data_IF_695638753155
#
_entry.id   IF_695638753155
#
_cell.length_a   1.000
_cell.length_b   1.000
_cell.length_c   1.000
_cell.angle_alpha   90.00
_cell.angle_beta   90.00
_cell.angle_gamma   90.00
#
_symmetry.space_group_name_H-M   'P 1'
#
loop_
_entity.id
_entity.type
_entity.pdbx_description
1 polymer ?
#
# COMPACT_ATOMS: atom_id res chain seq x y z
N UNK A 1 -16.00 15.73 -3.15
CA UNK A 1 -15.25 15.52 -2.14
C UNK A 1 -15.32 13.61 -2.04
N UNK A 2 -13.74 13.13 -2.32
CA UNK A 2 -13.71 11.56 -2.83
C UNK A 2 -13.80 11.13 -1.59
N UNK A 3 -14.62 9.91 -1.83
CA UNK A 3 -14.97 8.91 -0.88
C UNK A 3 -14.22 7.58 -0.67
N UNK A 4 -13.50 6.96 0.55
CA UNK A 4 -12.77 5.68 -0.07
C UNK A 4 -12.98 4.69 0.99
N UNK A 5 -12.95 3.46 0.96
CA UNK A 5 -12.85 2.49 1.64
C UNK A 5 -11.65 1.75 2.10
N UNK A 6 -11.40 1.35 3.90
CA UNK A 6 -10.37 0.78 4.07
C UNK A 6 -11.01 -0.73 4.44
N UNK A 7 -10.49 -1.39 3.90
CA UNK A 7 -10.83 -2.90 4.40
C UNK A 7 -9.78 -3.47 5.48
N UNK A 8 -9.99 -3.99 6.30
CA UNK A 8 -9.29 -3.79 7.41
C UNK A 8 -8.63 -2.74 7.87
N UNK A 9 -9.41 -1.89 8.47
CA UNK A 9 -9.58 -0.41 8.70
C UNK A 9 -8.77 -0.27 10.13
N UNK A 10 -9.43 -1.70 11.21
CA UNK A 10 -8.66 -1.34 12.76
C UNK A 10 -7.24 -2.28 12.58
N UNK A 11 -6.75 -2.87 11.38
CA UNK A 11 -5.84 -2.98 11.92
C UNK A 11 -4.60 -1.87 12.00
N UNK A 12 -3.28 -1.90 12.58
CA UNK A 12 -1.85 -1.65 12.60
C UNK A 12 -1.56 -0.47 11.48
N UNK A 13 -1.86 -0.87 10.00
CA UNK A 13 -1.63 -0.78 9.14
C UNK A 13 -3.07 0.35 8.48
N UNK A 14 -4.39 -0.43 9.06
CA UNK A 14 -5.77 0.39 8.65
C UNK A 14 -5.83 1.63 9.20
N UNK A 15 -5.38 1.23 11.03
CA UNK A 15 -5.64 2.66 11.17
C UNK A 15 -4.64 4.34 10.68
N UNK A 16 -3.54 3.52 9.98
CA UNK A 16 -2.47 4.82 9.82
C UNK A 16 -3.23 5.30 8.06
N UNK A 17 -3.62 4.10 7.20
CA UNK A 17 -4.51 4.59 6.44
C UNK A 17 -5.47 5.45 6.54
N UNK A 18 -6.59 5.30 7.48
CA UNK A 18 -7.72 6.11 7.85
C UNK A 18 -7.13 7.35 8.64
N UNK A 19 -6.03 7.41 9.32
CA UNK A 19 -5.75 8.72 9.41
C UNK A 19 -5.10 9.40 8.03
N UNK A 20 -4.02 9.35 7.58
CA UNK A 20 -4.17 9.87 6.56
C UNK A 20 -5.01 9.69 5.62
N UNK A 21 -5.86 9.25 5.14
CA UNK A 21 -6.86 9.38 4.19
C UNK A 21 -8.01 10.47 4.67
N UNK A 22 -8.18 10.67 6.17
CA UNK A 22 -8.98 11.80 6.35
C UNK A 22 -8.04 12.66 6.26
N UNK A 23 -6.41 13.10 6.76
CA UNK A 23 -5.92 14.76 6.48
C UNK A 23 -5.92 14.60 5.04
N UNK A 24 -5.92 13.99 4.51
CA UNK A 24 -5.71 14.58 2.80
C UNK A 24 -7.58 14.77 2.47
N UNK A 25 -8.85 14.76 3.45
CA UNK A 25 -10.33 15.37 3.01
C UNK A 25 -11.44 14.27 2.50
N UNK A 26 -10.37 12.80 2.66
CA UNK A 26 -11.28 11.94 1.73
C UNK A 26 -11.85 11.79 3.18
N UNK A 27 -13.56 11.61 2.32
CA UNK A 27 -14.85 10.68 3.18
C UNK A 27 -14.55 9.54 3.59
N UNK A 28 -14.20 8.37 4.41
CA UNK A 28 -13.42 7.00 4.87
C UNK A 28 -15.05 6.37 5.38
N UNK A 29 -15.23 5.21 4.34
CA UNK A 29 -15.43 4.03 5.04
C UNK A 29 -14.65 3.23 5.78
N UNK A 30 -14.60 2.19 6.97
CA UNK A 30 -13.78 1.57 7.55
C UNK A 30 -14.58 0.36 7.56
N UNK A 31 -14.06 -0.78 7.02
CA UNK A 31 -14.53 -2.46 7.43
C UNK A 31 -13.47 -3.18 8.39
N UNK A 32 -13.99 -3.62 9.56
CA UNK A 32 -13.37 -4.23 10.30
C UNK A 32 -14.28 -5.17 11.29
N UNK A 33 -13.95 -6.88 11.45
CA UNK A 33 -14.36 -7.62 12.47
C UNK A 33 -15.19 -6.40 13.47
N UNK A 34 -16.76 -7.08 13.79
CA UNK A 34 -16.93 -6.52 15.18
C UNK A 34 -16.62 -6.17 16.40
N UNK A 35 -15.68 -7.30 16.95
CA UNK A 35 -14.97 -7.52 17.99
C UNK A 35 -13.66 -6.25 17.85
N UNK A 36 -13.39 -5.50 17.03
CA UNK A 36 -12.27 -4.93 16.64
C UNK A 36 -12.81 -3.58 16.43
N UNK A 37 -13.85 -3.05 16.54
CA UNK A 37 -14.55 -1.53 16.28
C UNK A 37 -13.54 -0.74 17.26
N UNK A 38 -13.88 -0.95 18.67
CA UNK A 38 -13.18 -0.29 19.51
C UNK A 38 -11.97 0.50 19.23
N UNK A 39 -11.14 -0.66 18.79
CA UNK A 39 -10.11 -0.12 17.96
C UNK A 39 -9.86 1.42 16.69
N UNK A 40 -11.12 1.89 16.46
CA UNK A 40 -11.24 2.87 15.99
C UNK A 40 -11.84 4.35 16.34
N UNK A 41 -11.79 4.24 17.95
CA UNK A 41 -12.94 5.18 18.51
C UNK A 41 -12.19 6.57 18.69
N UNK A 42 -10.39 6.10 18.36
CA UNK A 42 -9.98 7.69 17.79
C UNK A 42 -10.27 8.03 16.60
N UNK A 43 -11.25 7.60 15.96
CA UNK A 43 -11.62 8.22 15.02
C UNK A 43 -13.27 8.66 14.98
N UNK A 44 -13.70 7.94 15.97
CA UNK A 44 -15.49 8.32 16.18
C UNK A 44 -15.80 9.77 15.74
N UNK A 45 -17.26 9.17 14.86
CA UNK A 45 -17.93 10.51 14.54
C UNK A 45 -17.29 10.95 13.05
N UNK A 46 -15.57 10.68 12.79
CA UNK A 46 -14.96 11.32 11.61
C UNK A 46 -15.14 10.13 10.76
N UNK A 47 -15.32 8.65 10.51
CA UNK A 47 -15.41 7.62 9.75
C UNK A 47 -16.67 7.11 9.84
N UNK A 48 -17.19 6.27 8.76
CA UNK A 48 -18.22 4.92 8.84
C UNK A 48 -17.79 3.80 9.29
N UNK A 49 -18.01 3.38 10.12
CA UNK A 49 -17.75 1.67 10.35
C UNK A 49 -18.59 0.98 10.15
N UNK A 50 -18.03 -0.18 9.22
CA UNK A 50 -19.02 -1.12 8.57
C UNK A 50 -18.41 -2.17 9.28
N UNK A 51 -18.91 -2.87 10.75
CA UNK A 51 -18.81 -4.13 11.23
C UNK A 51 -19.14 -5.18 10.29
N UNK A 52 -17.73 -6.12 9.96
CA UNK A 52 -18.10 -7.32 9.17
C UNK A 52 -16.69 -7.85 8.96
N UNK A 53 -16.93 -9.14 8.43
CA UNK A 53 -15.62 -10.09 7.87
C UNK A 53 -15.18 -9.32 7.17
N UNK A 54 -13.78 -9.35 6.78
CA UNK A 54 -13.57 -8.70 4.96
C UNK A 54 -13.57 -8.90 3.79
N UNK A 55 -13.85 -10.89 4.45
CA UNK A 55 -14.06 -11.85 2.84
C UNK A 55 -15.63 -11.73 2.47
N UNK A 56 -16.90 -11.36 3.71
CA UNK A 56 -17.92 -11.43 3.95
C UNK A 56 -18.18 -10.42 2.68
N UNK A 57 -18.93 -10.94 1.16
CA UNK A 57 -19.48 -10.20 0.11
C UNK A 57 -20.39 -8.88 0.23
N UNK A 58 -21.30 -9.39 0.71
CA UNK A 58 -22.05 -8.21 1.14
C UNK A 58 -21.74 -7.14 2.18
N UNK A 59 -20.96 -7.24 3.27
CA UNK A 59 -20.04 -6.16 3.67
C UNK A 59 -19.77 -5.24 2.99
N UNK A 60 -18.35 -6.48 2.37
CA UNK A 60 -17.81 -5.74 1.18
C UNK A 60 -18.76 -4.52 0.40
N UNK A 61 -19.84 -5.10 -0.20
CA UNK A 61 -20.29 -4.07 -1.31
C UNK A 61 -21.15 -3.39 -0.51
N UNK A 62 -21.59 -3.25 0.66
CA UNK A 62 -22.24 -1.70 1.60
C UNK A 62 -21.28 -1.12 1.56
N UNK A 63 -19.84 -1.72 1.84
CA UNK A 63 -18.86 -0.64 2.42
C UNK A 63 -18.03 0.12 0.87
N UNK A 64 -18.21 0.09 0.47
CA UNK A 64 -17.80 0.21 -1.13
C UNK A 64 -18.57 0.79 -1.76
N UNK A 65 -19.30 0.70 -1.64
CA UNK A 65 -21.11 1.88 -2.31
C UNK A 65 -20.25 2.99 -2.49
N UNK A 66 -20.89 3.48 -3.63
CA UNK A 66 -19.67 4.40 -3.98
C UNK A 66 -18.79 5.53 -3.83
N UNK A 67 -17.98 4.62 -3.11
CA UNK A 67 -16.56 4.96 -3.57
C UNK A 67 -15.89 4.92 -4.43
N UNK A 68 -15.04 6.15 -4.83
CA UNK A 68 -13.87 6.61 -5.92
C UNK A 68 -12.48 5.85 -5.49
N UNK A 69 -12.52 4.91 -4.22
CA UNK A 69 -11.26 4.07 -4.01
C UNK A 69 -11.54 3.29 -2.87
N UNK A 70 -10.66 2.07 -3.00
CA UNK A 70 -10.43 0.72 -2.23
C UNK A 70 -9.01 0.90 -1.44
N UNK A 71 -8.90 0.42 -0.33
CA UNK A 71 -7.74 0.49 0.29
C UNK A 71 -7.18 -0.94 0.87
N UNK A 72 -6.90 -1.85 0.83
CA UNK A 72 -7.37 -3.32 1.00
C UNK A 72 -5.94 -3.84 1.59
N UNK A 73 -5.87 -3.66 2.59
CA UNK A 73 -4.75 -4.49 3.98
C UNK A 73 -5.00 -6.47 3.50
N UNK A 74 -4.62 -6.75 2.73
CA UNK A 74 -3.96 -8.19 2.00
C UNK A 74 -3.15 -8.44 3.34
N UNK A 75 -3.50 -9.44 4.21
CA UNK A 75 -2.72 -10.05 5.35
C UNK A 75 -2.87 -11.54 5.05
N UNK A 76 -1.22 -12.35 5.72
CA UNK A 76 -1.34 -13.44 5.72
C UNK A 76 -1.98 -14.05 7.06
N UNK A 77 -3.00 -12.95 7.73
CA UNK A 77 -3.23 -13.67 9.11
C UNK A 77 -4.22 -14.01 9.07
N UNK A 78 -4.58 -15.33 9.52
CA UNK A 78 -6.09 -16.15 9.21
C UNK A 78 -6.22 -17.05 8.17
N UNK A 79 -6.54 -17.92 8.21
CA UNK A 79 -7.61 -19.08 7.98
C UNK A 79 -8.69 -18.76 6.82
N UNK A 80 -8.83 -19.78 5.83
CA UNK A 80 -10.14 -19.40 5.28
C UNK A 80 -10.48 -18.78 4.34
N UNK A 81 -9.34 -18.73 3.68
CA UNK A 81 -8.97 -17.81 2.01
C UNK A 81 -9.56 -16.38 2.38
N UNK A 82 -9.03 -15.87 3.82
CA UNK A 82 -9.22 -14.53 3.88
C UNK A 82 -9.29 -13.34 3.35
N UNK A 83 -7.72 -13.56 2.39
CA UNK A 83 -7.38 -12.77 1.52
C UNK A 83 -7.84 -12.79 0.27
N UNK A 84 -7.64 -14.09 -0.61
CA UNK A 84 -8.25 -14.06 -1.73
C UNK A 84 -9.92 -13.89 -2.06
N UNK A 85 -10.51 -14.00 -1.11
CA UNK A 85 -11.68 -13.68 -0.86
C UNK A 85 -12.28 -12.34 -0.88
N UNK A 86 -11.47 -11.75 0.48
CA UNK A 86 -11.72 -10.08 0.30
C UNK A 86 -10.90 -9.71 -1.46
N UNK A 87 -10.46 -9.76 -1.86
CA UNK A 87 -9.48 -9.47 -3.28
C UNK A 87 -10.90 -9.71 -3.91
N UNK A 88 -11.26 -10.94 -4.13
CA UNK A 88 -12.45 -11.18 -5.24
C UNK A 88 -13.51 -10.58 -4.72
N UNK A 89 -14.14 -10.24 -3.84
CA UNK A 89 -15.43 -9.17 -3.28
C UNK A 89 -14.67 -7.95 -3.77
N UNK A 90 -13.68 -7.43 -3.14
CA UNK A 90 -13.51 -5.86 -3.94
C UNK A 90 -13.03 -6.03 -5.66
N UNK A 91 -12.58 -6.84 -6.30
CA UNK A 91 -12.30 -6.75 -7.50
C UNK A 91 -14.04 -6.56 -8.65
N UNK A 92 -14.99 -7.54 -7.74
CA UNK A 92 -15.84 -7.38 -8.88
C UNK A 92 -16.72 -6.89 -8.36
N UNK A 93 -17.05 -6.00 -6.99
CA UNK A 93 -18.08 -4.74 -6.09
C UNK A 93 -17.26 -3.71 -6.94
N UNK A 94 -16.15 -3.39 -6.90
CA UNK A 94 -15.75 -1.85 -6.92
C UNK A 94 -16.46 -1.50 -8.00
N UNK A 95 -17.10 -0.13 -7.86
CA UNK A 95 -17.67 0.50 -9.16
C UNK A 95 -16.46 0.74 -10.67
N UNK A 96 -17.11 0.89 -11.50
CA UNK A 96 -16.00 0.94 -12.95
C UNK A 96 -15.19 2.69 -12.72
N UNK A 97 -13.77 1.97 -12.85
CA UNK A 97 -13.10 3.16 -12.33
C UNK A 97 -12.24 3.37 -10.86
N UNK A 98 -13.36 3.03 -10.39
CA UNK A 98 -12.36 2.89 -8.69
C UNK A 98 -10.81 2.38 -8.80
N UNK A 99 -10.41 3.16 -8.07
CA UNK A 99 -8.79 3.06 -7.53
C UNK A 99 -9.05 2.17 -6.60
N UNK A 100 -8.19 0.61 -7.11
CA UNK A 100 -8.15 -0.45 -5.85
C UNK A 100 -6.62 -0.83 -5.32
N UNK A 101 -6.51 -0.20 -4.17
CA UNK A 101 -4.76 -0.14 -3.77
C UNK A 101 -4.67 -1.55 -2.69
N UNK A 102 -3.85 -2.82 -2.89
CA UNK A 102 -3.97 -3.45 -2.39
C UNK A 102 -2.48 -3.96 -1.81
N UNK A 103 -2.25 -3.88 -0.53
CA UNK A 103 -1.26 -4.33 0.20
C UNK A 103 -0.83 -5.99 0.41
N UNK A 104 1.02 -6.10 0.49
CA UNK A 104 1.08 -7.46 0.48
C UNK A 104 2.50 -7.36 0.57
N UNK A 105 3.26 -8.34 0.93
CA UNK A 105 4.77 -8.62 1.30
C UNK A 105 5.50 -8.97 -0.28
N UNK A 106 6.89 -8.12 -0.05
CA UNK A 106 7.94 -8.31 -1.18
C UNK A 106 7.82 -10.07 -1.39
N UNK A 107 7.82 -10.78 -1.02
CA UNK A 107 7.47 -12.17 -0.78
C UNK A 107 6.96 -12.41 -2.65
N UNK A 108 5.74 -12.01 -2.69
CA UNK A 108 4.96 -12.12 -3.99
C UNK A 108 5.84 -11.06 -4.89
N UNK A 109 6.05 -11.79 -6.26
CA UNK A 109 6.16 -11.25 -7.16
C UNK A 109 5.44 -11.25 -8.50
N UNK A 110 5.33 -9.77 -8.92
CA UNK A 110 3.97 -10.10 -10.33
C UNK A 110 4.58 -10.79 -11.61
N UNK A 111 5.85 -10.73 -12.29
CA UNK A 111 6.81 -11.21 -13.24
C UNK A 111 7.89 -12.05 -13.03
N UNK A 112 7.89 -11.90 -11.55
CA UNK A 112 9.27 -13.19 -11.67
C UNK A 112 10.84 -12.67 -11.48
N UNK A 113 10.90 -11.19 -11.89
CA UNK A 113 12.12 -10.62 -11.92
C UNK A 113 13.15 -10.35 -10.34
N UNK A 114 11.93 -10.35 -9.65
CA UNK A 114 12.74 -10.09 -8.20
C UNK A 114 13.37 -10.68 -7.92
N UNK A 115 14.61 -9.96 -7.47
CA UNK A 115 16.08 -10.77 -6.85
C UNK A 115 16.40 -10.57 -5.13
N UNK A 116 16.18 -11.91 -4.70
CA UNK A 116 15.83 -12.16 -3.77
C UNK A 116 17.46 -12.68 -2.76
N UNK A 117 17.77 -12.15 -1.72
CA UNK A 117 19.00 -12.93 -0.93
C UNK A 117 18.25 -14.14 -0.56
N UNK A 118 19.40 -15.30 -0.58
CA UNK A 118 19.44 -16.51 -0.15
C UNK A 118 18.83 -16.68 1.12
N UNK A 119 19.40 -15.84 2.13
CA UNK A 119 18.45 -15.47 3.17
C UNK A 119 17.32 -15.03 3.55
N UNK A 120 16.72 -14.19 2.86
CA UNK A 120 15.12 -14.01 2.67
C UNK A 120 14.65 -14.90 2.33
N UNK A 121 14.99 -15.71 1.22
CA UNK A 121 14.54 -16.60 0.24
C UNK A 121 14.55 -17.70 1.85
N UNK A 122 14.64 -18.45 2.38
CA UNK A 122 14.97 -19.55 3.47
C UNK A 122 14.45 -19.23 4.71
N UNK A 123 14.27 -17.72 4.65
CA UNK A 123 13.52 -16.92 6.08
C UNK A 123 11.94 -17.00 5.30
N UNK A 124 11.60 -16.79 4.27
CA UNK A 124 9.74 -17.34 3.91
C UNK A 124 9.54 -18.56 3.74
N UNK A 125 10.33 -19.17 3.32
CA UNK A 125 10.39 -20.73 3.68
C UNK A 125 9.57 -21.33 4.76
N UNK A 126 11.09 -20.76 6.05
CA UNK A 126 10.46 -21.15 7.52
C UNK A 126 9.20 -20.37 7.78
N UNK A 127 9.34 -19.37 7.84
CA UNK A 127 7.93 -18.28 8.05
C UNK A 127 7.15 -19.38 7.70
N UNK A 128 6.95 -19.55 6.91
CA UNK A 128 5.06 -20.03 6.07
C UNK A 128 5.02 -21.85 6.57
N UNK A 129 6.40 -22.09 6.60
CA UNK A 129 5.93 -23.71 7.38
C UNK A 129 5.57 -23.47 8.52
N UNK A 130 6.50 -22.77 9.60
CA UNK A 130 6.18 -22.52 10.70
C UNK A 130 4.65 -22.02 10.82
N UNK A 131 4.22 -20.70 10.58
CA UNK A 131 2.91 -20.36 9.88
C UNK A 131 1.69 -20.99 10.10
N UNK A 132 1.96 -22.21 9.01
CA UNK A 132 0.92 -23.12 8.53
C UNK A 132 0.82 -24.13 9.48
N UNK A 133 2.03 -24.96 10.44
CA UNK A 133 2.01 -25.24 11.15
C UNK A 133 1.59 -25.51 12.37
N UNK A 134 0.98 -23.80 12.81
CA UNK A 134 0.64 -23.44 13.99
C UNK A 134 -1.11 -22.89 13.43
N UNK A 135 -1.10 -22.74 11.98
CA UNK A 135 -2.24 -22.16 11.54
C UNK A 135 -2.94 -20.52 12.14
N UNK A 136 -1.90 -19.93 11.70
CA UNK A 136 -1.71 -18.55 12.39
C UNK A 136 -2.01 -17.52 10.87
N UNK A 137 -1.44 -18.22 9.93
CA UNK A 137 -0.82 -17.60 8.44
C UNK A 137 -1.29 -18.69 7.45
N UNK A 138 -1.76 -17.71 6.36
CA UNK A 138 -1.79 -18.54 4.68
C UNK A 138 -1.07 -17.76 4.04
N UNK A 139 0.76 -18.07 3.26
CA UNK A 139 1.36 -17.18 2.67
C UNK A 139 0.37 -17.09 1.06
N UNK A 140 0.06 -18.36 0.80
CA UNK A 140 -0.71 -19.22 -0.44
C UNK A 140 -1.69 -18.62 -0.62
N UNK A 141 -2.87 -17.93 0.61
CA UNK A 141 -3.69 -17.45 0.43
C UNK A 141 -3.70 -15.89 -0.31
N UNK A 142 -2.47 -14.83 0.36
CA UNK A 142 -1.98 -13.95 -0.24
C UNK A 142 -1.68 -13.88 -1.65
N UNK A 143 -1.06 -14.83 -1.83
CA UNK A 143 0.00 -15.08 -3.28
C UNK A 143 -1.55 -15.18 -4.29
N UNK A 144 -2.56 -15.94 -3.69
CA UNK A 144 -3.81 -16.33 -4.93
C UNK A 144 -4.47 -14.89 -4.94
N UNK A 145 -4.62 -14.27 -3.83
CA UNK A 145 -4.61 -13.26 -3.86
C UNK A 145 -4.25 -11.87 -4.59
N UNK A 146 -3.16 -12.26 -4.46
CA UNK A 146 -2.09 -11.09 -5.38
C UNK A 146 -2.56 -11.58 -6.90
N UNK A 147 -2.54 -13.07 -7.25
CA UNK A 147 -3.09 -13.19 -8.43
C UNK A 147 -4.23 -13.21 -9.00
N UNK A 148 -5.16 -13.17 -8.41
CA UNK A 148 -6.47 -12.24 -8.95
C UNK A 148 -6.25 -10.80 -8.92
N UNK A 149 -5.74 -9.90 -8.29
CA UNK A 149 -5.57 -8.54 -8.54
C UNK A 149 -4.94 -8.51 -9.81
N UNK A 150 -3.92 -9.39 -10.24
CA UNK A 150 -2.69 -9.21 -11.33
C UNK A 150 -3.21 -9.38 -12.53
N UNK A 151 -4.21 -10.41 -12.52
CA UNK A 151 -4.98 -10.96 -13.98
C UNK A 151 -6.38 -9.81 -13.91
N UNK A 152 -7.16 -9.03 -12.80
CA UNK A 152 -7.98 -8.35 -13.36
C UNK A 152 -7.48 -6.52 -14.14
N UNK A 153 -8.57 -6.73 -14.72
CA UNK A 153 -8.31 -5.43 -15.90
C UNK A 153 -8.96 -3.77 -15.06
N UNK A 154 -9.50 -4.25 -13.83
CA UNK A 154 -9.27 -3.19 -12.90
C UNK A 154 -8.08 -2.14 -12.67
N UNK A 155 -8.77 -0.40 -11.84
CA UNK A 155 -7.43 0.24 -11.76
C UNK A 155 -6.71 0.03 -10.59
N UNK A 156 -5.89 -1.13 -10.29
CA UNK A 156 -5.10 -1.73 -9.22
C UNK A 156 -3.58 -1.32 -9.22
N UNK A 157 -3.38 -1.08 -7.70
CA UNK A 157 -1.92 -0.95 -7.59
C UNK A 157 -1.84 -2.25 -6.17
N UNK A 158 -0.55 -3.03 -6.48
CA UNK A 158 -0.98 -3.67 -5.11
C UNK A 158 1.26 -3.60 -4.35
N UNK A 159 0.80 -2.23 -3.69
CA UNK A 159 1.92 -1.65 -2.84
C UNK A 159 2.59 -3.12 -1.65
N UNK A 160 3.89 -3.40 -2.31
CA UNK A 160 4.98 -4.38 -1.60
C UNK A 160 5.79 -4.16 -0.58
N UNK A 161 5.53 -4.49 0.97
CA UNK A 161 5.96 -3.98 1.85
C UNK A 161 7.12 -4.96 2.23
N UNK A 162 8.21 -4.91 2.58
CA UNK A 162 9.19 -5.66 3.41
C UNK A 162 9.18 -5.57 5.02
N UNK A 163 9.75 -5.79 5.67
CA UNK A 163 9.63 -5.75 7.47
C UNK A 163 9.06 -4.70 7.66
N UNK A 164 8.13 -4.39 8.52
CA UNK A 164 6.97 -3.18 8.91
C UNK A 164 7.76 -2.90 10.30
N UNK A 165 8.22 -2.05 10.52
CA UNK A 165 8.45 -1.34 12.08
C UNK A 165 7.34 -0.46 12.22
N UNK A 166 7.36 -0.01 13.93
CA UNK A 166 6.41 1.32 14.41
C UNK A 166 7.75 2.28 14.37
N UNK A 167 7.10 3.60 14.53
CA UNK A 167 8.24 4.75 14.93
C UNK A 167 7.47 5.84 13.76
N UNK A 168 8.21 7.10 14.17
CA UNK A 168 7.92 8.12 13.38
C UNK A 168 8.02 8.00 11.90
N UNK A 169 7.39 8.90 11.20
CA UNK A 169 7.36 9.30 9.92
C UNK A 169 8.30 9.09 9.42
N UNK A 170 9.00 8.91 8.11
CA UNK A 170 10.40 9.30 7.49
C UNK A 170 9.88 9.89 6.21
N UNK A 171 9.00 10.09 6.03
CA UNK A 171 7.88 10.22 4.92
C UNK A 171 7.78 9.57 3.14
N UNK A 172 7.28 9.80 1.97
CA UNK A 172 7.20 9.07 0.93
C UNK A 172 7.82 8.32 1.25
N UNK A 173 7.62 6.64 1.17
CA UNK A 173 8.85 5.57 0.87
C UNK A 173 9.31 5.62 -1.24
N UNK A 174 10.59 5.57 -0.87
CA UNK A 174 11.17 5.13 -2.22
C UNK A 174 10.20 3.68 -2.95
N UNK A 175 10.48 3.39 -3.81
CA UNK A 175 9.95 2.58 -4.53
C UNK A 175 10.52 2.04 -5.91
N UNK A 176 10.75 0.73 -6.38
CA UNK A 176 11.41 0.32 -7.80
C UNK A 176 10.16 -0.59 -7.91
N UNK A 177 10.33 -1.48 -9.39
CA UNK A 177 9.16 -2.38 -10.00
C UNK A 177 9.78 -3.50 -9.14
N UNK A 178 11.13 -3.94 -9.06
CA UNK A 178 11.43 -4.98 -8.73
C UNK A 178 12.21 -4.97 -7.09
N UNK A 179 12.03 -6.03 -5.95
CA UNK A 179 12.92 -6.04 -5.35
C UNK A 179 14.43 -6.87 -5.67
N UNK A 180 15.27 -6.40 -5.03
CA UNK A 180 16.49 -6.45 -5.41
C UNK A 180 17.21 -4.84 -6.79
N UNK A 181 16.41 -4.04 -6.67
CA UNK A 181 16.99 -2.49 -6.86
C UNK A 181 17.50 -2.04 -6.24
N UNK A 182 18.83 -1.14 -6.42
CA UNK A 182 20.15 -0.98 -5.23
C UNK A 182 19.27 0.50 -4.77
N UNK A 183 17.91 1.18 -5.77
CA UNK A 183 17.16 2.43 -4.25
C UNK A 183 16.46 1.75 -3.25
N UNK A 184 15.86 0.16 -3.64
CA UNK A 184 15.53 -0.68 -2.26
C UNK A 184 17.06 -0.94 -1.06
N UNK A 185 17.55 -0.04 -0.36
CA UNK A 185 19.19 -0.45 0.18
C UNK A 185 18.55 -0.90 1.61
N UNK A 186 17.36 -0.77 1.86
CA UNK A 186 16.83 -1.70 3.22
C UNK A 186 15.72 -2.50 2.98
N UNK A 187 15.40 -3.23 3.67
CA UNK A 187 14.39 -4.19 3.83
C UNK A 187 13.15 -3.71 5.00
N UNK A 188 13.11 -2.77 5.23
CA UNK A 188 12.71 -1.98 6.54
C UNK A 188 11.62 -0.88 5.89
N UNK A 189 10.33 -0.79 6.46
CA UNK A 189 9.33 0.31 6.04
C UNK A 189 8.52 0.83 7.44
N UNK A 190 8.72 1.77 7.56
CA UNK A 190 7.59 2.04 8.81
C UNK A 190 6.19 2.05 7.81
N UNK A 191 5.16 1.65 8.86
CA UNK A 191 4.01 1.17 8.93
C UNK A 191 3.45 2.50 8.80
N UNK A 192 3.37 3.60 9.00
CA UNK A 192 2.81 5.02 8.89
C UNK A 192 3.16 5.49 7.43
N UNK A 193 4.20 4.93 6.53
CA UNK A 193 4.92 5.81 5.43
C UNK A 193 4.53 4.61 4.81
N UNK A 194 4.16 3.03 5.27
CA UNK A 194 3.31 2.17 3.95
C UNK A 194 2.05 3.02 3.85
N UNK A 195 1.41 3.42 5.12
CA UNK A 195 -0.34 3.10 4.97
C UNK A 195 0.06 4.92 3.82
N UNK A 196 0.83 5.90 4.16
CA UNK A 196 0.93 7.35 3.06
C UNK A 196 1.29 6.94 2.07
N UNK A 197 2.27 5.83 1.72
CA UNK A 197 2.20 5.43 -0.22
C UNK A 197 0.80 4.88 -0.25
N UNK A 198 0.40 3.98 0.28
CA UNK A 198 -1.19 3.32 -0.21
C UNK A 198 -1.85 4.39 -0.19
N UNK A 199 -2.25 5.51 0.91
CA UNK A 199 -3.45 6.60 0.45
C UNK A 199 -2.89 7.54 -1.01
N UNK A 200 -1.39 7.49 -1.09
CA UNK A 200 -0.70 8.40 -1.58
C UNK A 200 -1.76 7.76 -3.55
N UNK A 201 -0.85 6.81 -3.67
CA UNK A 201 -1.24 6.20 -4.57
C UNK A 201 -2.85 5.85 -5.03
N UNK A 202 -3.67 6.75 -4.36
CA UNK A 202 -5.13 6.94 -5.16
C UNK A 202 -5.27 7.49 -5.89
N UNK A 203 -3.89 8.55 -5.99
CA UNK A 203 -3.43 9.88 -7.08
C UNK A 203 -3.12 9.72 -7.82
N UNK A 204 -2.23 8.90 -7.92
CA UNK A 204 -0.98 8.40 -8.47
C UNK A 204 -1.32 7.02 -9.87
N UNK A 205 -2.27 7.94 -10.99
CA UNK A 205 -2.27 7.41 -11.98
C UNK A 205 -1.27 6.30 -12.67
N UNK A 206 0.29 6.45 -12.68
CA UNK A 206 1.67 6.15 -13.17
C UNK A 206 2.02 4.65 -12.53
N UNK A 207 0.91 5.07 -11.19
CA UNK A 207 0.49 3.39 -10.40
C UNK A 207 -0.45 2.27 -10.90
N UNK A 208 -0.93 2.64 -11.88
CA UNK A 208 -2.26 1.85 -12.41
C UNK A 208 -1.44 0.73 -13.07
N UNK A 209 -1.73 -0.70 -12.59
CA UNK A 209 -1.29 -1.96 -13.16
C UNK A 209 0.35 -2.21 -12.84
N UNK A 210 0.57 -0.95 -11.66
CA UNK A 210 1.74 -1.71 -11.04
C UNK A 210 1.51 -2.18 -9.64
N UNK A 211 2.92 -3.41 -9.32
CA UNK A 211 3.10 -3.62 -8.06
C UNK A 211 4.69 -3.42 -7.43
N UNK A 212 4.07 -1.98 -6.89
CA UNK A 212 5.97 -1.61 -6.92
C UNK A 212 6.26 -2.39 -5.11
N UNK A 213 7.23 -2.36 -5.02
CA UNK A 213 8.40 -2.46 -4.08
C UNK A 213 8.76 -0.99 -3.12
N UNK A 214 8.43 -1.00 -2.43
CA UNK A 214 8.95 0.07 -1.29
C UNK A 214 9.73 -0.37 0.13
N UNK A 215 10.87 0.83 0.41
CA UNK A 215 11.77 1.00 1.19
C UNK A 215 11.55 2.45 2.27
N UNK A 216 12.16 2.12 3.00
CA UNK A 216 12.57 3.66 3.55
C UNK A 216 13.72 4.55 2.98
N UNK A 217 13.26 5.74 2.62
CA UNK A 217 14.37 6.39 1.62
C UNK A 217 15.76 6.69 2.55
N UNK A 218 16.64 6.23 1.69
CA UNK A 218 17.40 6.83 2.04
C UNK A 218 17.87 8.09 2.34
N UNK A 219 18.61 8.31 3.54
CA UNK A 219 18.70 10.05 3.92
C UNK A 219 19.41 10.64 2.50
N UNK A 220 20.95 10.02 1.68
CA UNK A 220 21.71 10.46 1.14
C UNK A 220 20.43 10.94 -0.54
N UNK A 221 19.25 9.82 -0.10
CA UNK A 221 18.85 10.47 -1.94
C UNK A 221 17.63 10.97 -1.34
N UNK A 222 16.97 11.46 -0.36
CA UNK A 222 15.88 12.38 -0.34
C UNK A 222 16.77 13.60 -0.29
N UNK A 223 18.18 13.36 0.83
CA UNK A 223 18.36 15.17 0.35
C UNK A 223 19.03 15.78 -1.30
N UNK A 224 19.38 14.66 -1.97
CA UNK A 224 19.42 14.83 -3.49
C UNK A 224 18.06 15.30 -4.23
N UNK A 225 17.04 14.71 -3.99
CA UNK A 225 15.85 14.89 -4.32
C UNK A 225 15.10 16.21 -3.93
N UNK A 226 15.31 16.70 -2.65
CA UNK A 226 14.85 18.30 -2.06
C UNK A 226 15.88 19.28 -2.73
N UNK A 227 17.12 18.76 -2.88
CA UNK A 227 18.47 20.13 -3.42
C UNK A 227 17.71 20.26 -5.06
N UNK A 228 17.02 18.85 -5.73
CA UNK A 228 17.17 19.14 -7.23
C UNK A 228 15.73 19.30 -7.07
N UNK A 229 14.34 19.60 -6.18
CA UNK A 229 13.30 20.44 -6.12
C UNK A 229 13.03 21.47 -6.29
N UNK A 230 14.08 21.72 -4.91
CA UNK A 230 14.78 22.94 -4.66
C UNK A 230 15.37 24.12 -5.73
N UNK A 231 15.76 23.65 -6.68
CA UNK A 231 16.49 23.67 -8.03
C UNK A 231 15.45 24.40 -8.87
N UNK A 232 14.62 23.33 -9.48
CA UNK A 232 13.26 23.18 -9.80
C UNK A 232 12.38 24.08 -9.52
N UNK A 233 12.09 24.43 -7.91
CA UNK A 233 11.17 25.82 -7.84
C UNK A 233 11.93 27.12 -7.73
N UNK A 234 13.21 27.10 -7.43
CA UNK A 234 13.98 28.47 -7.87
C UNK A 234 14.17 28.77 -9.30
N UNK A 235 14.59 28.02 -10.16
CA UNK A 235 14.32 28.42 -11.67
C UNK A 235 13.16 28.76 -11.81
N UNK A 236 11.98 28.16 -11.66
CA UNK A 236 10.36 28.69 -12.10
C UNK A 236 10.53 30.07 -11.32
N UNK A 237 11.39 30.42 -10.54
CA UNK A 237 11.03 32.40 -9.95
C UNK A 237 12.11 32.57 -10.11
N UNK A 238 13.00 32.87 -10.86
CA UNK A 238 14.00 33.15 -11.13
C UNK A 238 14.64 32.90 -12.57
N UNK A 239 14.61 33.83 -13.54
CA UNK A 239 15.16 33.66 -15.12
C UNK A 239 16.25 33.35 -14.85
N UNK A 240 16.87 33.97 -13.89
CA UNK A 240 18.49 34.34 -13.96
C UNK A 240 19.11 32.31 -14.05
N UNK A 241 18.47 31.92 -13.20
CA UNK A 241 19.04 30.43 -13.01
C UNK A 241 18.00 29.32 -13.67
N UNK A 242 17.28 29.87 -14.89
CA UNK A 242 16.80 28.96 -16.00
C UNK A 242 18.14 28.84 -17.35
N UNK A 243 18.81 30.03 -17.61
CA UNK A 243 19.83 29.91 -18.38
C UNK A 243 20.97 28.94 -17.43
N UNK A 244 21.42 29.22 -16.42
CA UNK A 244 22.30 28.63 -16.09
C UNK A 244 22.22 26.70 -16.00
N UNK A 245 20.93 26.53 -16.08
CA UNK A 245 20.87 24.80 -15.80
C UNK A 245 20.77 24.53 -17.35
N UNK A 246 20.71 25.11 -18.28
CA UNK A 246 20.49 25.08 -20.00
C UNK A 246 22.22 24.83 -20.46
N UNK A 247 23.22 25.68 -19.70
CA UNK A 247 24.65 25.60 -20.55
C UNK A 247 24.71 24.40 -19.75
N UNK A 248 24.54 23.69 -18.66
CA UNK A 248 25.19 22.76 -18.19
C UNK A 248 24.84 21.32 -18.89
N UNK A 249 23.86 21.48 -19.61
CA UNK A 249 23.45 20.77 -20.59
C UNK A 249 24.25 20.38 -21.80
N UNK A 250 25.13 20.81 -22.29
CA UNK A 250 25.33 21.05 -23.35
C UNK A 250 27.16 20.37 -22.79
N UNK A 251 27.89 20.52 -22.16
CA UNK A 251 28.86 19.89 -21.63
C UNK A 251 29.51 19.22 -21.71
#
# INVERSE_FOLDING_TARGET
MKKVCIVGASGKLGQYMVRHALERGYEVVGVCRARSVGKLDAFKGRITVIPGATNDREIIKTAIAGCDGVLTALVPWGVDQSASGTAQAVLELARPGARLIFSCGWHITRDGQDVYSPIFKAAVKIFGWLARLIRVAELDDQVQACRLVFASDTRWTVVRGSNLEEGDSQGLPVWSQHVGDPILKSNLTRRVDFALFMVAALEDDKLIHEAPAIAVPNRRVSELRATHSGLVVRAAHDPGAAAALANARTA
#
